data_IF_781412633131
#
_entry.id   IF_781412633131
#
_cell.length_a   1.000
_cell.length_b   1.000
_cell.length_c   1.000
_cell.angle_alpha   90.00
_cell.angle_beta   90.00
_cell.angle_gamma   90.00
#
_symmetry.space_group_name_H-M   'P 1'
#
loop_
_entity.id
_entity.type
_entity.pdbx_description
1 polymer ?
#
# COMPACT_ATOMS: atom_id res chain seq x y z
N UNK A 1 -29.87 -12.31 9.24
CA UNK A 1 -28.87 -11.65 9.24
C UNK A 1 -28.11 -10.96 8.89
N UNK A 2 -29.11 -9.90 8.34
CA UNK A 2 -28.04 -8.96 7.22
C UNK A 2 -26.74 -7.85 8.03
N UNK A 3 -25.85 -7.80 7.69
CA UNK A 3 -25.20 -6.65 7.79
C UNK A 3 -24.91 -5.25 6.82
N UNK A 4 -24.87 -4.36 7.39
CA UNK A 4 -24.70 -2.89 6.12
C UNK A 4 -23.43 -2.17 6.33
N UNK A 5 -23.31 -2.00 5.14
CA UNK A 5 -22.99 -1.26 5.18
C UNK A 5 -22.60 0.36 5.95
N UNK A 6 -21.94 0.87 7.05
CA UNK A 6 -21.87 2.18 7.24
C UNK A 6 -20.70 2.96 7.55
N UNK A 7 -21.04 3.94 6.82
CA UNK A 7 -19.79 5.32 6.40
C UNK A 7 -20.68 6.55 6.82
N UNK A 8 -19.43 7.39 7.43
CA UNK A 8 -19.78 8.43 8.18
C UNK A 8 -21.52 8.71 8.63
N UNK A 9 -21.68 7.75 9.48
CA UNK A 9 -22.68 7.75 10.42
C UNK A 9 -23.96 7.35 9.63
N UNK A 10 -23.77 7.21 8.29
CA UNK A 10 -25.25 6.26 7.69
C UNK A 10 -25.10 5.19 7.03
N UNK A 11 -25.70 4.62 6.84
CA UNK A 11 -25.74 3.32 6.28
C UNK A 11 -25.62 3.71 4.15
N UNK A 12 -25.03 3.25 3.69
CA UNK A 12 -24.84 3.53 2.42
C UNK A 12 -25.49 3.06 1.07
N UNK A 13 -26.96 2.13 1.88
CA UNK A 13 -27.87 2.05 0.68
C UNK A 13 -29.21 3.01 1.66
N UNK A 14 -28.78 3.74 2.06
CA UNK A 14 -29.91 4.74 2.44
C UNK A 14 -31.38 4.14 3.67
N UNK A 15 -31.26 2.56 3.76
CA UNK A 15 -31.87 2.40 5.06
C UNK A 15 -31.89 3.12 6.20
N UNK A 16 -33.14 3.06 6.47
CA UNK A 16 -33.16 3.43 8.22
C UNK A 16 -34.11 3.00 8.94
N UNK A 17 -33.66 2.27 10.16
CA UNK A 17 -33.34 1.22 11.18
C UNK A 17 -32.95 1.88 12.58
N UNK A 18 -33.02 2.06 13.45
CA UNK A 18 -32.56 1.46 15.04
C UNK A 18 -32.04 0.45 15.00
N UNK A 19 -32.97 -0.27 14.50
CA UNK A 19 -31.88 -2.08 14.83
C UNK A 19 -31.25 -2.80 13.54
N UNK A 20 -30.09 -1.84 12.86
CA UNK A 20 -29.69 -2.67 11.47
C UNK A 20 -28.37 -2.60 11.84
N UNK A 21 -28.30 -3.90 12.17
CA UNK A 21 -26.55 -4.36 11.96
C UNK A 21 -25.82 -3.93 10.90
N UNK A 22 -24.53 -3.02 11.61
CA UNK A 22 -23.74 -2.31 10.61
C UNK A 22 -22.34 -2.37 10.74
N UNK A 23 -21.39 -2.17 10.18
CA UNK A 23 -19.97 -2.19 9.86
C UNK A 23 -19.66 -1.80 8.86
N UNK A 24 -18.53 -1.10 9.11
CA UNK A 24 -17.75 -0.39 8.43
C UNK A 24 -16.80 -1.28 7.66
N UNK A 25 -16.20 -2.91 7.81
CA UNK A 25 -15.36 -3.24 7.34
C UNK A 25 -16.12 -4.09 6.34
N UNK A 26 -15.78 -3.67 5.00
CA UNK A 26 -16.06 -4.28 3.65
C UNK A 26 -16.65 -6.17 4.08
N UNK A 27 -15.86 -6.72 4.40
CA UNK A 27 -15.89 -8.33 4.21
C UNK A 27 -16.88 -8.82 5.42
N UNK A 28 -17.30 -7.91 6.07
CA UNK A 28 -18.85 -8.63 6.91
C UNK A 28 -19.80 -7.90 6.42
N UNK A 29 -19.92 -7.26 5.16
CA UNK A 29 -20.99 -6.54 4.52
C UNK A 29 -22.04 -7.67 3.83
N UNK A 30 -23.25 -7.90 4.56
CA UNK A 30 -23.65 -9.08 3.57
C UNK A 30 -25.09 -8.45 2.92
N UNK A 31 -25.63 -7.29 2.81
CA UNK A 31 -26.39 -6.35 2.42
C UNK A 31 -26.12 -5.97 0.73
N UNK A 32 -26.81 -6.27 0.15
CA UNK A 32 -26.92 -6.33 -1.70
C UNK A 32 -26.99 -5.16 -2.09
N UNK A 33 -27.33 -4.14 -1.61
CA UNK A 33 -27.57 -2.69 -2.00
C UNK A 33 -26.48 -2.25 -1.48
N UNK A 34 -26.08 -1.69 -0.28
CA UNK A 34 -24.71 -1.80 0.56
C UNK A 34 -23.34 -1.75 -0.81
N UNK A 35 -23.77 -3.15 -1.11
CA UNK A 35 -22.49 -3.89 -1.86
C UNK A 35 -22.71 -3.03 -3.43
N UNK A 36 -23.45 -2.76 -3.85
CA UNK A 36 -23.63 -2.45 -5.07
C UNK A 36 -23.61 -0.68 -5.34
N UNK A 37 -23.07 0.05 -3.78
CA UNK A 37 -23.32 1.21 -3.97
C UNK A 37 -21.53 1.85 -4.09
N UNK A 38 -21.62 3.07 -4.49
CA UNK A 38 -19.74 3.30 -4.92
C UNK A 38 -19.43 3.71 -3.86
N UNK A 39 -19.77 4.27 -2.53
CA UNK A 39 -18.83 4.17 -1.65
C UNK A 39 -18.29 3.08 -0.99
N UNK A 40 -19.37 2.05 -0.90
CA UNK A 40 -18.82 0.59 -0.48
C UNK A 40 -17.81 -0.10 -1.44
N UNK A 41 -17.60 0.09 -3.15
CA UNK A 41 -16.74 0.02 -4.04
C UNK A 41 -15.64 0.51 -3.23
N UNK A 42 -15.51 1.82 -3.85
CA UNK A 42 -14.11 2.29 -3.36
C UNK A 42 -13.54 1.93 -1.99
N UNK A 43 -14.14 1.71 -0.78
CA UNK A 43 -13.99 1.31 0.71
C UNK A 43 -13.24 -0.05 0.27
N UNK A 44 -14.09 -1.06 -0.58
CA UNK A 44 -13.34 -2.17 -1.18
C UNK A 44 -12.29 -1.87 -2.10
N UNK A 45 -12.03 -1.26 -2.37
CA UNK A 45 -10.81 -0.66 -3.34
C UNK A 45 -9.71 -0.24 -2.27
N UNK A 46 -10.32 0.46 -1.89
CA UNK A 46 -9.22 1.28 -0.67
C UNK A 46 -8.25 0.15 0.07
N UNK A 47 -9.31 -0.78 0.26
CA UNK A 47 -8.67 -2.16 1.65
C UNK A 47 -7.82 -2.25 0.77
N UNK A 48 -8.30 -2.66 -0.76
CA UNK A 48 -7.02 -3.68 -1.18
C UNK A 48 -5.43 -2.67 -1.73
N UNK A 49 -6.02 -1.54 -1.89
CA UNK A 49 -4.79 -0.47 -2.52
C UNK A 49 -3.76 -0.32 -0.90
N UNK A 50 -4.98 -0.59 -0.15
CA UNK A 50 -4.01 -0.49 1.30
C UNK A 50 -2.78 -1.38 1.66
N UNK A 51 -3.19 -2.67 0.75
CA UNK A 51 -2.57 -3.90 1.40
C UNK A 51 -1.26 -3.71 0.75
N UNK A 52 -1.85 -3.26 -1.23
CA UNK A 52 -0.09 -3.30 -1.80
C UNK A 52 0.20 -2.29 -1.42
N UNK A 53 -0.08 -1.00 -1.24
CA UNK A 53 0.69 -0.20 -0.82
C UNK A 53 1.67 -0.31 0.43
N UNK A 54 1.28 -1.07 1.69
CA UNK A 54 2.06 -2.07 2.42
C UNK A 54 3.35 -2.88 1.69
N UNK A 55 2.69 -4.00 1.05
CA UNK A 55 3.68 -4.90 0.48
C UNK A 55 5.14 -4.09 -0.10
N UNK A 56 4.48 -2.82 -0.98
CA UNK A 56 5.37 -1.92 -1.22
C UNK A 56 6.32 -1.33 -0.80
N UNK A 57 5.93 -0.82 0.68
CA UNK A 57 6.51 -0.42 1.20
C UNK A 57 7.96 -1.34 1.74
N UNK A 58 6.92 -2.46 2.45
CA UNK A 58 8.13 -3.88 2.99
C UNK A 58 9.18 -3.82 1.90
N UNK A 59 8.71 -3.72 0.45
CA UNK A 59 9.79 -3.99 -0.32
C UNK A 59 11.03 -2.82 -1.32
N UNK A 60 10.39 -1.57 -0.79
CA UNK A 60 10.89 -0.64 -1.52
C UNK A 60 11.87 -0.25 -0.30
N UNK A 61 11.95 -0.46 1.12
CA UNK A 61 13.06 -0.05 2.15
C UNK A 61 14.59 -0.42 1.45
N UNK A 62 14.82 -1.68 0.75
CA UNK A 62 16.03 -1.86 0.42
C UNK A 62 17.22 -1.08 -0.95
N UNK A 63 16.13 -0.64 -2.37
CA UNK A 63 16.49 -0.83 -3.38
C UNK A 63 16.53 0.60 -3.73
N UNK A 64 16.32 1.54 -3.54
CA UNK A 64 16.23 3.31 -4.10
C UNK A 64 16.46 4.63 -3.45
N UNK A 65 16.94 4.31 -1.86
CA UNK A 65 17.15 5.23 -0.96
C UNK A 65 19.31 5.71 -1.05
N UNK A 66 19.66 4.60 -1.37
CA UNK A 66 21.09 4.80 -1.65
C UNK A 66 21.17 4.29 -2.97
N UNK A 67 21.75 5.13 -4.14
CA UNK A 67 21.89 4.69 -5.52
C UNK A 67 23.55 4.59 -5.01
N UNK A 68 24.07 4.92 -3.99
CA UNK A 68 25.86 5.14 -3.40
C UNK A 68 25.94 3.93 -2.70
N UNK A 69 25.00 3.58 -2.14
CA UNK A 69 25.78 2.05 -1.44
C UNK A 69 25.37 0.90 -2.14
N UNK A 70 24.14 1.14 -2.93
CA UNK A 70 23.50 -0.19 -4.07
C UNK A 70 24.91 -0.22 -5.15
N UNK A 71 25.77 1.12 -5.76
CA UNK A 71 26.55 1.12 -6.37
C UNK A 71 28.19 0.73 -5.99
N UNK A 72 28.35 0.80 -4.32
CA UNK A 72 29.94 0.57 -4.19
C UNK A 72 29.58 -0.77 -3.74
N UNK A 73 28.39 -1.28 -3.19
CA UNK A 73 28.24 -2.36 -3.31
C UNK A 73 28.66 -3.79 -4.33
N UNK A 74 28.03 -3.24 -5.22
CA UNK A 74 28.39 -3.77 -7.27
C UNK A 74 29.74 -3.72 -7.49
N UNK A 75 30.34 -2.33 -7.33
CA UNK A 75 31.87 -2.50 -7.27
C UNK A 75 32.97 -3.42 -6.27
N UNK A 76 32.14 -3.43 -5.25
CA UNK A 76 33.14 -4.25 -4.49
C UNK A 76 32.69 -5.47 -4.73
N UNK A 77 32.18 -6.21 -5.37
CA UNK A 77 31.80 -7.38 -5.65
C UNK A 77 32.31 -7.62 -7.21
N UNK A 78 32.96 -7.03 -7.88
CA UNK A 78 33.67 -6.93 -9.26
C UNK A 78 35.19 -7.43 -8.60
N UNK A 79 35.56 -8.56 -9.70
CA UNK A 79 37.30 -8.25 -9.47
C UNK A 79 38.24 -7.04 -9.92
N UNK A 80 38.79 -6.76 -9.02
CA UNK A 80 39.64 -5.64 -9.60
C UNK A 80 39.92 -4.42 -8.74
N UNK A 81 40.12 -3.31 -9.46
CA UNK A 81 40.37 -2.13 -8.22
C UNK A 81 39.40 -0.96 -9.19
N UNK A 82 38.20 -1.28 -8.69
CA UNK A 82 37.14 -0.53 -9.46
C UNK A 82 36.59 0.58 -8.43
N UNK A 83 36.56 2.09 -9.55
CA UNK A 83 36.48 3.52 -9.15
C UNK A 83 35.00 3.66 -9.24
N UNK A 84 34.42 4.91 -8.69
CA UNK A 84 33.15 5.45 -8.56
C UNK A 84 33.25 6.34 -9.81
N UNK A 85 31.84 6.41 -10.08
CA UNK A 85 31.76 7.29 -11.64
C UNK A 85 32.47 8.49 -11.62
N UNK A 86 32.97 8.71 -13.12
CA UNK A 86 34.08 9.72 -13.00
C UNK A 86 32.55 11.37 -12.92
N UNK A 87 33.70 12.40 -12.01
CA UNK A 87 32.80 12.97 -11.79
C UNK A 87 33.45 13.87 -9.78
N UNK A 88 34.47 12.76 -9.07
CA UNK A 88 34.64 13.07 -8.02
C UNK A 88 35.88 12.81 -7.52
N UNK A 89 36.61 14.04 -8.11
CA UNK A 89 38.48 13.87 -7.26
C UNK A 89 38.88 13.15 -6.18
N UNK A 90 39.99 12.73 -6.10
CA UNK A 90 40.53 11.95 -5.25
C UNK A 90 39.45 10.70 -4.14
N UNK A 91 38.66 10.03 -4.79
CA UNK A 91 38.10 9.15 -4.15
C UNK A 91 39.02 7.36 -4.07
N UNK A 92 38.99 7.12 -3.00
CA UNK A 92 39.27 5.66 -2.88
C UNK A 92 38.95 4.57 -3.71
N UNK A 93 39.44 4.00 -4.28
CA UNK A 93 39.37 2.39 -5.11
C UNK A 93 38.50 1.78 -3.88
N UNK A 94 37.12 0.99 -4.63
CA UNK A 94 36.71 0.10 -4.04
C UNK A 94 37.25 -1.14 -4.52
#
# INVERSE_FOLDING_TARGET
MVIHFKVAGHLACGHKGSNLMSSTEPARVKCRSCRNTEVFKEARKNQRNAARRAARKAKAAHAARDWRAAWTQRLTAMAGLQRLPRGFGGQPYV
#
